data_IF_859129915373
#
_entry.id   IF_859129915373
#
_cell.length_a   1.000
_cell.length_b   1.000
_cell.length_c   1.000
_cell.angle_alpha   90.00
_cell.angle_beta   90.00
_cell.angle_gamma   90.00
#
_symmetry.space_group_name_H-M   'P 1'
#
loop_
_entity.id
_entity.type
_entity.pdbx_description
1 polymer ?
#
# COMPACT_ATOMS: atom_id res chain seq x y z
N UNK A 1 -53.60 -53.94 -21.47
CA UNK A 1 -52.66 -52.49 -22.13
C UNK A 1 -52.95 -51.75 -21.98
N UNK A 2 -51.88 -50.37 -21.22
CA UNK A 2 -50.28 -50.58 -20.97
C UNK A 2 -50.44 -49.07 -20.16
N UNK A 3 -49.15 -48.92 -19.59
CA UNK A 3 -48.63 -47.79 -18.47
C UNK A 3 -49.03 -46.66 -18.69
N UNK A 4 -48.90 -45.69 -18.02
CA UNK A 4 -48.30 -44.39 -18.46
C UNK A 4 -48.55 -43.90 -17.03
N UNK A 5 -47.24 -43.78 -16.24
CA UNK A 5 -46.93 -43.40 -15.04
C UNK A 5 -46.07 -42.44 -15.20
N UNK A 6 -46.89 -40.85 -15.32
CA UNK A 6 -45.66 -39.32 -15.47
C UNK A 6 -44.97 -39.39 -14.10
N UNK A 7 -43.77 -39.80 -14.19
CA UNK A 7 -42.53 -39.21 -13.11
C UNK A 7 -42.38 -37.22 -13.54
N UNK A 8 -42.81 -37.13 -12.02
CA UNK A 8 -42.29 -35.71 -11.91
C UNK A 8 -41.78 -35.64 -11.09
N UNK A 9 -40.38 -35.09 -11.16
CA UNK A 9 -39.03 -35.12 -10.62
C UNK A 9 -39.11 -33.93 -9.97
N UNK A 10 -39.57 -33.40 -8.99
CA UNK A 10 -39.85 -32.11 -7.62
C UNK A 10 -37.82 -31.94 -7.36
N UNK A 11 -37.63 -31.37 -7.97
CA UNK A 11 -36.11 -30.77 -7.75
C UNK A 11 -36.34 -29.85 -6.43
N UNK A 12 -36.09 -30.49 -5.15
CA UNK A 12 -36.04 -29.64 -3.92
C UNK A 12 -34.74 -28.68 -3.99
N UNK A 13 -35.14 -27.67 -4.25
CA UNK A 13 -33.94 -26.45 -4.31
C UNK A 13 -33.17 -26.66 -2.44
N UNK A 14 -32.41 -27.21 -2.15
CA UNK A 14 -31.77 -27.13 -0.75
C UNK A 14 -31.06 -25.75 -0.64
N UNK A 15 -31.22 -25.49 -0.42
CA UNK A 15 -30.60 -23.70 0.16
C UNK A 15 -29.74 -24.38 0.72
N UNK A 16 -28.66 -24.64 0.58
CA UNK A 16 -27.18 -24.58 1.19
C UNK A 16 -27.18 -23.34 2.46
N UNK A 17 -27.27 -23.67 3.94
CA UNK A 17 -26.75 -22.72 4.62
C UNK A 17 -25.39 -21.44 3.79
N UNK A 18 -25.60 -20.41 3.72
CA UNK A 18 -24.75 -19.59 2.96
C UNK A 18 -23.22 -19.42 4.21
N UNK A 19 -21.90 -20.21 4.18
CA UNK A 19 -21.09 -19.90 4.58
C UNK A 19 -21.52 -18.82 5.58
N UNK A 20 -21.70 -19.03 7.47
CA UNK A 20 -20.88 -17.53 8.04
C UNK A 20 -19.61 -16.43 7.85
N UNK A 21 -20.00 -15.11 7.49
CA UNK A 21 -18.98 -14.51 6.73
C UNK A 21 -18.62 -14.19 8.33
N UNK A 22 -17.30 -14.96 8.07
CA UNK A 22 -16.51 -14.73 9.52
C UNK A 22 -15.69 -13.30 9.27
N UNK A 23 -16.39 -12.38 9.95
CA UNK A 23 -16.57 -11.15 10.42
C UNK A 23 -14.56 -10.90 10.47
N UNK A 24 -14.72 -10.25 9.36
CA UNK A 24 -13.17 -9.21 9.20
C UNK A 24 -12.74 -9.13 10.80
N UNK A 25 -11.68 -9.38 11.01
CA UNK A 25 -11.10 -9.01 12.37
C UNK A 25 -10.93 -7.46 12.32
N UNK A 26 -11.54 -6.51 13.46
CA UNK A 26 -12.09 -5.32 13.38
C UNK A 26 -10.14 -4.80 13.71
N UNK A 27 -10.20 -3.57 13.18
CA UNK A 27 -8.62 -3.26 13.08
C UNK A 27 -8.69 -2.71 14.27
N UNK A 28 -7.05 -3.60 15.12
CA UNK A 28 -7.14 -2.88 16.37
C UNK A 28 -6.69 -1.60 16.00
N UNK A 29 -6.99 -0.37 17.09
CA UNK A 29 -6.51 0.76 17.31
C UNK A 29 -5.29 0.81 18.17
N UNK A 30 -4.40 0.78 17.25
CA UNK A 30 -2.82 0.27 17.38
C UNK A 30 -1.87 2.09 18.57
N UNK A 31 -3.40 2.82 18.12
CA UNK A 31 -2.76 4.33 18.72
C UNK A 31 -1.28 4.64 18.42
N UNK A 32 -0.63 5.72 18.56
CA UNK A 32 0.54 6.40 17.91
C UNK A 32 2.14 5.51 18.54
N UNK A 33 2.63 5.10 17.93
CA UNK A 33 3.66 4.32 18.38
C UNK A 33 5.02 5.07 18.97
N UNK A 34 5.21 6.30 18.14
CA UNK A 34 6.26 7.38 17.95
C UNK A 34 5.82 8.53 17.46
N UNK A 35 6.64 9.73 18.41
CA UNK A 35 5.97 11.18 17.47
C UNK A 35 5.72 11.27 15.98
N UNK A 36 5.13 11.93 15.68
CA UNK A 36 5.14 12.44 14.42
C UNK A 36 6.10 12.49 13.92
N UNK A 37 6.47 12.40 13.03
CA UNK A 37 7.71 12.44 11.74
C UNK A 37 7.65 12.37 10.37
N UNK A 38 7.61 13.34 9.43
CA UNK A 38 8.13 13.13 8.06
C UNK A 38 8.70 11.85 7.25
N UNK A 39 8.04 11.50 6.26
CA UNK A 39 8.69 10.81 5.39
C UNK A 39 8.50 10.60 3.90
N UNK A 40 9.68 10.16 3.40
CA UNK A 40 9.32 10.42 1.92
C UNK A 40 9.23 8.52 1.03
N UNK A 41 8.25 8.19 0.82
CA UNK A 41 8.31 7.23 -0.69
C UNK A 41 9.19 7.59 -1.62
N UNK A 42 9.89 6.80 -1.70
CA UNK A 42 10.77 7.35 -3.52
C UNK A 42 10.99 5.80 -3.68
N UNK A 43 11.00 5.47 -5.40
CA UNK A 43 11.79 4.71 -5.92
C UNK A 43 12.51 5.20 -7.31
N UNK A 44 13.53 4.29 -7.57
CA UNK A 44 14.68 5.06 -9.13
C UNK A 44 13.71 4.91 -10.31
N UNK A 45 13.35 5.73 -11.23
CA UNK A 45 12.89 5.48 -12.51
C UNK A 45 11.24 4.93 -12.72
N UNK A 46 10.50 5.53 -11.49
CA UNK A 46 9.09 5.26 -11.24
C UNK A 46 8.31 5.95 -11.04
N UNK A 47 6.91 6.34 -11.63
CA UNK A 47 5.93 7.32 -11.50
C UNK A 47 5.63 7.21 -9.86
N UNK A 48 5.19 8.61 -9.70
CA UNK A 48 4.56 8.92 -8.12
C UNK A 48 2.74 7.66 -8.24
N UNK A 49 2.17 7.55 -9.29
CA UNK A 49 1.43 6.54 -9.62
C UNK A 49 1.73 4.85 -8.87
N UNK A 50 2.59 4.46 -9.14
CA UNK A 50 2.94 3.50 -8.73
C UNK A 50 3.77 3.47 -7.22
N UNK A 51 4.21 4.57 -6.76
CA UNK A 51 4.52 4.48 -5.58
C UNK A 51 3.49 4.64 -4.65
N UNK A 52 1.94 5.32 -5.25
CA UNK A 52 1.05 5.17 -4.13
C UNK A 52 0.65 4.33 -4.43
N UNK A 53 0.45 3.46 -5.15
CA UNK A 53 0.02 1.95 -5.39
C UNK A 53 1.00 0.88 -4.49
N UNK A 54 2.42 0.71 -4.34
CA UNK A 54 3.08 0.84 -3.50
C UNK A 54 2.62 0.53 -2.24
N UNK A 55 2.64 2.02 -1.74
CA UNK A 55 2.00 2.48 0.11
C UNK A 55 0.69 1.86 0.01
N UNK A 56 -0.09 1.72 -1.07
CA UNK A 56 -1.42 0.85 -0.15
C UNK A 56 -1.52 -0.12 -0.77
N UNK A 57 -0.96 -0.84 -1.41
CA UNK A 57 -1.23 -2.45 -1.83
C UNK A 57 0.05 -3.48 -1.18
N UNK A 58 1.41 -2.55 -0.65
CA UNK A 58 2.15 -3.52 -0.34
C UNK A 58 2.72 -3.03 1.17
N UNK A 59 1.45 -2.29 2.22
CA UNK A 59 1.86 -1.64 3.21
C UNK A 59 2.25 -2.49 4.17
N UNK A 60 2.09 -3.71 4.25
CA UNK A 60 2.82 -4.89 5.25
C UNK A 60 4.32 -4.89 4.97
N UNK A 61 4.95 -4.72 3.64
CA UNK A 61 6.23 -5.06 3.08
C UNK A 61 6.79 -3.48 3.71
N UNK A 62 6.37 -2.60 3.37
CA UNK A 62 6.74 -1.05 3.53
C UNK A 62 6.95 -0.54 5.25
N UNK A 63 6.41 -1.48 5.77
CA UNK A 63 5.33 -0.99 7.39
C UNK A 63 4.61 -0.18 7.60
N UNK A 64 3.68 0.05 6.55
CA UNK A 64 3.01 1.07 6.50
C UNK A 64 1.41 1.23 7.08
N UNK A 65 1.08 -0.10 7.67
CA UNK A 65 0.15 -0.66 7.77
C UNK A 65 -1.14 0.25 9.03
N UNK A 66 -0.30 1.39 9.75
CA UNK A 66 -1.17 2.16 10.32
C UNK A 66 -0.61 3.52 10.12
N UNK A 67 -0.94 4.39 10.63
CA UNK A 67 -0.48 6.14 11.45
C UNK A 67 0.26 6.74 10.08
N UNK A 68 -0.50 7.06 9.11
CA UNK A 68 -0.15 8.14 8.03
C UNK A 68 -1.01 8.84 7.12
N UNK A 69 -0.38 10.18 7.33
CA UNK A 69 -1.50 11.04 6.70
C UNK A 69 -0.92 11.83 5.71
N UNK A 70 -1.40 13.03 5.43
CA UNK A 70 -1.22 14.16 4.98
C UNK A 70 0.27 13.58 3.97
N UNK A 71 -0.85 13.13 2.63
CA UNK A 71 0.48 12.47 1.47
C UNK A 71 0.19 13.77 0.29
N UNK A 72 1.36 13.88 -0.10
CA UNK A 72 1.94 14.93 -1.12
C UNK A 72 3.10 14.51 -2.32
N UNK A 73 2.64 14.78 -2.98
CA UNK A 73 3.62 14.10 -4.22
C UNK A 73 5.01 15.18 -4.28
N UNK A 74 6.16 14.49 -4.48
CA UNK A 74 7.13 15.49 -4.80
C UNK A 74 7.87 15.51 -5.73
N UNK A 75 8.81 16.24 -6.25
CA UNK A 75 10.00 16.08 -7.43
C UNK A 75 11.06 15.92 -6.13
N UNK A 76 12.26 15.17 -6.19
CA UNK A 76 13.56 15.22 -5.48
C UNK A 76 14.05 15.13 -6.30
N UNK A 77 15.70 15.87 -5.82
CA UNK A 77 16.64 15.75 -6.66
C UNK A 77 17.85 15.72 -5.77
N UNK A 78 19.52 15.41 -6.25
CA UNK A 78 20.01 15.10 -5.45
C UNK A 78 21.11 16.27 -4.75
N UNK A 79 21.35 16.42 -3.65
CA UNK A 79 22.12 17.88 -2.85
C UNK A 79 22.98 17.81 -3.84
N UNK A 80 23.88 16.76 -3.91
CA UNK A 80 25.39 17.00 -4.46
C UNK A 80 25.53 17.13 -5.71
N UNK A 81 24.29 18.05 -6.39
CA UNK A 81 24.93 18.81 -7.64
C UNK A 81 25.17 18.72 -9.24
N UNK A 82 25.08 16.64 -9.43
CA UNK A 82 24.41 16.42 -10.77
C UNK A 82 23.14 16.54 -11.05
N UNK A 83 22.90 17.57 -11.41
CA UNK A 83 21.95 18.07 -12.13
C UNK A 83 21.19 17.67 -13.69
N UNK A 84 21.87 16.20 -13.80
CA UNK A 84 21.66 15.40 -14.90
C UNK A 84 20.89 14.58 -14.91
N UNK A 85 20.79 14.10 -13.14
CA UNK A 85 20.04 13.03 -13.22
C UNK A 85 18.63 13.02 -13.13
N UNK A 86 17.86 12.83 -13.54
CA UNK A 86 16.26 12.81 -13.44
C UNK A 86 15.56 13.21 -12.26
N UNK A 87 14.55 13.56 -12.39
CA UNK A 87 14.27 14.22 -10.78
C UNK A 87 13.63 12.52 -10.39
N UNK A 88 13.81 12.47 -9.00
CA UNK A 88 13.42 11.54 -8.39
C UNK A 88 11.78 11.43 -7.72
N UNK A 89 11.04 10.95 -8.35
CA UNK A 89 9.30 11.10 -7.88
C UNK A 89 9.21 10.48 -6.72
N UNK A 90 8.40 11.20 -5.62
CA UNK A 90 7.78 10.63 -4.01
C UNK A 90 6.96 11.03 -3.77
N UNK A 91 6.27 10.30 -2.35
CA UNK A 91 5.29 11.03 -1.86
C UNK A 91 5.69 11.32 -0.29
N UNK A 92 5.39 12.33 -0.42
CA UNK A 92 5.95 12.68 1.46
C UNK A 92 4.67 12.78 1.78
N UNK A 93 4.82 12.29 3.19
CA UNK A 93 3.56 12.46 4.36
C UNK A 93 4.04 12.05 6.03
N UNK A 94 3.53 12.16 6.50
CA UNK A 94 3.38 12.23 8.28
C UNK A 94 3.34 10.84 8.53
N UNK A 95 4.44 10.46 9.57
CA UNK A 95 3.98 8.71 10.06
C UNK A 95 4.00 8.75 11.62
N UNK A 96 3.81 7.77 12.15
CA UNK A 96 3.47 7.83 13.62
C UNK A 96 3.64 6.50 14.59
N UNK A 97 4.18 5.47 13.49
CA UNK A 97 4.37 4.44 14.18
C UNK A 97 6.00 3.80 13.94
N UNK A 98 6.63 2.87 14.61
CA UNK A 98 7.55 2.15 15.08
C UNK A 98 7.77 1.68 13.34
N UNK A 99 9.17 1.45 12.81
CA UNK A 99 9.42 0.92 11.69
C UNK A 99 10.73 0.82 11.43
N UNK A 100 11.28 -0.08 10.82
CA UNK A 100 12.74 -0.67 10.15
C UNK A 100 12.77 0.01 8.85
N UNK A 101 13.60 1.59 8.93
CA UNK A 101 13.90 2.43 7.97
C UNK A 101 14.31 1.48 6.16
N UNK A 102 15.08 0.22 6.42
CA UNK A 102 16.05 -0.43 5.60
C UNK A 102 14.62 -1.53 4.53
N UNK A 103 13.17 -1.21 5.19
CA UNK A 103 12.13 -2.28 4.31
C UNK A 103 11.77 -1.64 3.15
N UNK A 104 11.67 -2.67 1.98
CA UNK A 104 11.60 -1.71 0.94
C UNK A 104 10.31 -3.18 -0.40
N UNK A 105 10.01 -2.55 -0.52
CA UNK A 105 8.85 -3.28 -1.62
C UNK A 105 9.37 -3.02 -3.23
N UNK A 106 9.23 -4.10 -4.24
CA UNK A 106 9.45 -3.96 -5.61
C UNK A 106 8.34 -4.02 -5.90
N UNK A 107 8.61 -2.92 -7.16
CA UNK A 107 7.27 -2.70 -8.26
C UNK A 107 7.95 -2.71 -9.45
N UNK A 108 7.45 -3.54 -10.45
CA UNK A 108 8.12 -3.25 -11.87
C UNK A 108 9.62 -3.46 -11.89
N UNK A 109 10.37 -4.19 -11.26
CA UNK A 109 11.88 -4.52 -10.88
C UNK A 109 12.15 -3.28 -10.54
N UNK A 110 11.88 -2.43 -9.84
CA UNK A 110 12.08 -1.53 -9.03
C UNK A 110 12.15 -1.06 -7.58
N UNK A 111 12.90 -0.72 -6.82
CA UNK A 111 12.58 -0.79 -5.38
C UNK A 111 11.61 0.48 -4.85
N UNK A 112 10.98 0.23 -4.31
CA UNK A 112 10.19 1.18 -3.42
C UNK A 112 10.83 1.31 -2.18
N UNK A 113 11.30 2.16 -1.43
CA UNK A 113 11.21 2.42 -0.10
C UNK A 113 10.71 3.75 0.33
N UNK A 114 10.64 3.87 1.81
CA UNK A 114 9.92 4.80 2.70
C UNK A 114 11.58 4.92 3.60
N UNK A 115 11.52 6.59 3.69
CA UNK A 115 12.50 6.90 4.63
C UNK A 115 12.51 8.56 5.21
N UNK A 116 12.80 8.83 6.30
CA UNK A 116 13.05 10.08 6.64
C UNK A 116 13.61 11.23 5.51
N UNK A 117 13.35 12.39 5.46
CA UNK A 117 14.15 13.01 4.15
C UNK A 117 15.73 12.84 4.37
N UNK A 118 16.34 13.55 5.31
CA UNK A 118 17.49 14.11 5.50
C UNK A 118 18.15 12.35 5.28
N UNK A 119 17.48 11.46 5.45
CA UNK A 119 18.27 9.59 4.92
C UNK A 119 18.55 9.41 3.17
N UNK A 120 17.79 10.47 2.49
CA UNK A 120 17.34 10.29 0.91
C UNK A 120 18.91 11.18 0.49
N UNK A 121 19.41 11.97 0.86
CA UNK A 121 20.65 12.74 0.64
C UNK A 121 19.93 13.81 -0.57
N UNK A 122 18.41 13.83 -0.77
CA UNK A 122 17.64 14.46 -1.72
C UNK A 122 17.39 15.62 -1.16
N UNK A 123 17.05 16.79 -1.79
CA UNK A 123 15.97 18.03 -1.63
C UNK A 123 14.93 17.82 -2.34
N UNK A 124 13.55 17.95 -2.07
CA UNK A 124 12.62 17.49 -2.66
C UNK A 124 11.35 19.29 -2.11
N UNK A 125 10.98 19.24 -3.66
CA UNK A 125 9.43 19.80 -3.76
C UNK A 125 8.67 19.67 -4.47
N UNK A 126 7.34 20.37 -3.19
CA UNK A 126 5.97 20.04 -4.01
C UNK A 126 5.91 19.83 -5.51
N UNK A 127 5.48 19.23 -6.26
CA UNK A 127 4.64 19.43 -7.63
C UNK A 127 3.45 19.47 -7.83
#
# INVERSE_FOLDING_TARGET
MKFQHLLVFAAGVIAAPAPEEVAKPVPVDIGATVPSHLLICAGAFIEVSEIDWAMRNRRDELQLNAGWWDEVPVACQPINGTHTAQPVFGIRFMYNHTRDEKVKTEVEAVFVQCKPPNHWNLTCDDV
#
